data_IF_983647138538
#
_entry.id   IF_983647138538
#
_cell.length_a   1.000
_cell.length_b   1.000
_cell.length_c   1.000
_cell.angle_alpha   90.00
_cell.angle_beta   90.00
_cell.angle_gamma   90.00
#
_symmetry.space_group_name_H-M   'P 1'
#
loop_
_entity.id
_entity.type
_entity.pdbx_description
1 polymer ?
#
# COMPACT_ATOMS: atom_id res chain seq x y z
N UNK A 1 2.76 25.51 -3.99
CA UNK A 1 2.42 26.55 -2.65
C UNK A 1 2.88 25.15 -1.41
N UNK A 2 1.81 24.46 -1.82
CA UNK A 2 1.30 23.76 0.01
C UNK A 2 1.41 22.29 -0.51
N UNK A 3 2.47 21.62 0.05
CA UNK A 3 2.39 19.69 -0.11
C UNK A 3 1.76 19.86 1.19
N UNK A 4 1.12 18.78 1.89
CA UNK A 4 -0.19 18.24 2.21
C UNK A 4 0.71 16.80 2.28
N UNK A 5 1.05 16.45 3.90
CA UNK A 5 1.68 15.32 4.04
C UNK A 5 1.00 14.48 5.23
N UNK A 6 0.75 12.91 5.12
CA UNK A 6 0.48 12.14 6.54
C UNK A 6 1.37 11.86 7.04
N UNK A 7 0.84 11.99 8.40
CA UNK A 7 1.67 11.58 9.41
C UNK A 7 1.28 11.00 10.87
N UNK A 8 1.51 9.81 11.00
CA UNK A 8 0.49 8.98 11.93
C UNK A 8 0.57 9.64 13.06
N UNK A 9 1.25 10.34 13.98
CA UNK A 9 1.23 10.79 15.24
C UNK A 9 1.97 12.62 14.70
N UNK A 10 1.53 13.21 15.51
CA UNK A 10 2.16 14.78 15.83
C UNK A 10 3.49 14.89 15.99
N UNK A 11 4.30 15.25 15.55
CA UNK A 11 5.74 15.36 15.45
C UNK A 11 6.76 14.39 14.94
N UNK A 12 5.59 13.60 13.92
CA UNK A 12 6.83 12.14 13.37
C UNK A 12 7.15 12.69 11.88
N UNK A 13 7.77 12.37 11.31
CA UNK A 13 8.43 12.53 10.48
C UNK A 13 7.12 11.79 9.05
N UNK A 14 7.04 12.10 7.84
CA UNK A 14 6.28 11.57 7.28
C UNK A 14 7.16 11.09 5.79
N UNK A 15 6.81 9.72 5.70
CA UNK A 15 7.29 8.99 5.08
C UNK A 15 7.34 9.53 3.16
N UNK A 16 6.37 9.64 3.13
CA UNK A 16 5.55 10.44 1.86
C UNK A 16 6.57 11.92 1.42
N UNK A 17 6.18 12.52 2.69
CA UNK A 17 7.37 13.75 2.59
C UNK A 17 8.62 13.23 2.22
N UNK A 18 9.68 12.03 2.94
CA UNK A 18 10.76 11.83 2.76
C UNK A 18 10.94 11.31 1.13
N UNK A 19 10.19 10.80 1.08
CA UNK A 19 10.16 10.19 -0.53
C UNK A 19 10.25 11.09 -1.83
N UNK A 20 9.14 12.06 -1.29
CA UNK A 20 9.31 13.51 -1.87
C UNK A 20 10.02 13.96 -1.80
N UNK A 21 11.07 14.36 -0.76
CA UNK A 21 12.17 15.63 -0.34
C UNK A 21 12.88 15.93 -1.60
N UNK A 22 13.13 14.80 -2.58
CA UNK A 22 14.45 15.68 -3.51
C UNK A 22 13.29 16.55 -4.51
N UNK A 23 11.94 16.36 -4.78
CA UNK A 23 11.34 17.68 -5.98
C UNK A 23 10.92 18.59 -5.03
N UNK A 24 10.82 18.36 -3.70
CA UNK A 24 10.68 19.73 -2.86
C UNK A 24 11.02 21.11 -2.97
N UNK A 25 10.38 22.30 -3.48
CA UNK A 25 11.09 23.26 -3.47
C UNK A 25 11.11 23.90 -1.86
N UNK A 26 12.54 24.83 -1.65
CA UNK A 26 12.80 25.64 -0.47
C UNK A 26 11.22 26.60 0.04
N UNK A 27 10.28 27.10 -1.25
CA UNK A 27 9.40 28.30 -0.81
C UNK A 27 8.08 27.29 -0.61
N UNK A 28 8.07 25.94 -0.76
CA UNK A 28 6.53 25.31 -0.71
C UNK A 28 6.59 25.28 0.59
N UNK A 29 5.39 25.34 1.55
CA UNK A 29 5.15 25.07 2.46
C UNK A 29 4.53 23.94 3.18
N UNK A 30 5.19 22.80 3.86
CA UNK A 30 5.23 21.85 4.27
C UNK A 30 3.61 21.71 5.48
N UNK A 31 2.97 20.77 5.58
CA UNK A 31 1.37 20.93 6.50
C UNK A 31 1.55 19.36 6.42
N UNK A 32 1.68 18.75 8.14
CA UNK A 32 2.03 17.71 8.38
C UNK A 32 0.09 17.15 8.78
N UNK A 33 -0.41 16.42 8.10
CA UNK A 33 -1.59 16.08 8.56
C UNK A 33 -1.96 14.91 9.22
N UNK A 34 -2.84 14.70 10.36
CA UNK A 34 -2.71 13.62 11.31
C UNK A 34 -3.59 12.40 10.75
N UNK A 35 -3.23 11.39 10.59
CA UNK A 35 -4.22 10.21 10.60
C UNK A 35 -3.77 8.77 11.84
N UNK A 36 -3.99 9.32 12.45
CA UNK A 36 -3.75 8.30 13.72
C UNK A 36 -4.09 6.50 13.28
N UNK A 37 -3.39 5.96 13.70
CA UNK A 37 -3.23 4.51 13.13
C UNK A 37 -3.91 3.73 14.73
N UNK A 38 -5.16 3.63 14.51
CA UNK A 38 -5.76 2.86 15.99
C UNK A 38 -7.65 2.64 15.24
N UNK A 39 -7.70 1.24 15.76
CA UNK A 39 -9.07 0.47 15.26
C UNK A 39 -10.03 1.44 14.98
N UNK A 40 -10.25 1.97 16.21
CA UNK A 40 -11.74 3.20 16.80
C UNK A 40 -11.61 3.53 15.61
N UNK A 41 -13.32 3.64 14.74
CA UNK A 41 -13.47 4.55 13.22
C UNK A 41 -13.67 5.62 13.81
N UNK A 42 -14.16 6.18 14.75
CA UNK A 42 -14.26 7.85 14.80
C UNK A 42 -13.23 8.81 14.90
N UNK A 43 -12.13 8.53 15.58
CA UNK A 43 -11.40 9.30 15.35
C UNK A 43 -10.17 9.03 14.11
N UNK A 44 -10.66 8.26 13.07
CA UNK A 44 -10.02 7.99 11.80
C UNK A 44 -11.00 8.84 10.78
N UNK A 45 -12.31 8.90 11.15
CA UNK A 45 -13.19 9.87 10.88
C UNK A 45 -12.94 10.83 10.75
N UNK A 46 -12.78 12.01 11.84
CA UNK A 46 -12.54 12.96 12.29
C UNK A 46 -11.10 13.37 11.76
N UNK A 47 -10.06 12.70 11.81
CA UNK A 47 -8.65 12.84 11.07
C UNK A 47 -8.89 13.31 9.25
N UNK A 48 -9.87 12.38 8.85
CA UNK A 48 -10.13 12.54 7.41
C UNK A 48 -10.80 13.59 7.27
N UNK A 49 -12.29 14.30 8.02
CA UNK A 49 -12.81 15.67 8.02
C UNK A 49 -11.87 16.78 7.86
N UNK A 50 -11.25 16.96 9.12
CA UNK A 50 -10.11 17.58 9.59
C UNK A 50 -9.12 17.66 8.11
N UNK A 51 -8.68 17.08 7.87
CA UNK A 51 -8.10 17.02 6.90
C UNK A 51 -8.16 17.67 5.40
N UNK A 52 -9.70 17.23 4.92
CA UNK A 52 -10.20 17.96 3.87
C UNK A 52 -11.01 19.52 3.93
N UNK A 53 -11.33 19.40 5.15
CA UNK A 53 -11.69 20.92 5.71
C UNK A 53 -10.44 21.99 5.68
N UNK A 54 -9.36 21.39 5.94
CA UNK A 54 -7.58 22.08 6.35
C UNK A 54 -7.39 21.98 4.37
N UNK A 55 -7.09 21.04 3.56
CA UNK A 55 -7.09 21.31 2.75
C UNK A 55 -8.35 22.24 1.67
N UNK A 56 -9.43 22.10 1.70
CA UNK A 56 -10.00 23.34 1.06
C UNK A 56 -10.03 24.73 1.55
N UNK A 57 -10.05 25.13 2.66
CA UNK A 57 -9.01 26.12 3.35
C UNK A 57 -8.14 26.77 2.61
N UNK A 58 -7.03 25.90 2.63
CA UNK A 58 -6.15 26.24 1.54
C UNK A 58 -6.16 26.79 0.19
N UNK A 59 -7.02 25.49 -0.51
CA UNK A 59 -7.82 26.10 -2.09
C UNK A 59 -8.48 27.35 -1.93
N UNK A 60 -9.15 27.62 -0.92
CA UNK A 60 -10.17 28.90 -1.28
C UNK A 60 -9.10 30.04 -1.00
N UNK A 61 -8.26 30.08 -0.72
CA UNK A 61 -7.20 31.05 -0.17
C UNK A 61 -6.44 31.14 -1.57
N UNK A 62 -6.36 30.49 -2.84
CA UNK A 62 -5.55 30.44 -3.96
C UNK A 62 -4.78 29.54 -3.87
N UNK A 63 -4.35 28.88 -3.09
CA UNK A 63 -3.39 27.82 -2.75
C UNK A 63 -3.45 26.99 -3.77
N UNK A 64 -2.12 26.25 -5.02
CA UNK A 64 -2.02 24.87 -5.39
C UNK A 64 -1.59 23.86 -4.26
N UNK A 65 -2.35 23.02 -4.01
CA UNK A 65 -2.06 21.94 -3.14
C UNK A 65 -1.91 20.72 -3.31
N UNK A 66 -0.60 19.95 -2.53
CA UNK A 66 -0.64 18.93 -3.18
C UNK A 66 -0.74 17.94 -1.97
N UNK A 67 -1.63 17.04 -1.44
CA UNK A 67 -1.58 15.55 -0.81
C UNK A 67 -0.46 14.54 -1.43
N UNK A 68 0.23 14.40 -0.34
CA UNK A 68 0.73 13.08 -0.96
C UNK A 68 0.65 11.98 -0.30
N UNK A 69 0.42 10.68 -1.18
CA UNK A 69 0.36 9.27 -0.77
C UNK A 69 1.51 8.39 -0.92
N UNK A 70 1.78 7.47 -0.66
CA UNK A 70 2.66 6.38 -0.87
C UNK A 70 2.30 5.46 -2.07
N UNK A 71 2.76 5.29 -2.91
CA UNK A 71 2.47 4.35 -3.94
C UNK A 71 1.36 4.59 -4.96
N UNK A 72 0.42 3.95 -5.28
CA UNK A 72 -0.95 4.94 -5.98
C UNK A 72 -1.97 5.57 -4.80
N UNK A 73 -2.62 6.11 -5.23
CA UNK A 73 -3.17 7.39 -4.41
C UNK A 73 -4.81 7.04 -4.22
N UNK A 74 -5.30 5.95 -5.22
CA UNK A 74 -6.51 4.93 -5.15
C UNK A 74 -6.36 3.71 -4.31
N UNK A 75 -5.32 3.21 -4.34
CA UNK A 75 -5.17 1.75 -3.77
C UNK A 75 -4.71 1.62 -1.77
N UNK A 76 -5.57 1.28 -1.48
CA UNK A 76 -5.43 1.10 0.38
C UNK A 76 -4.69 2.45 0.77
N UNK A 77 -4.63 3.61 0.29
CA UNK A 77 -4.07 5.00 0.55
C UNK A 77 -5.09 5.98 1.44
N UNK A 78 -4.46 6.58 2.47
CA UNK A 78 -5.07 7.53 3.22
C UNK A 78 -6.11 8.33 2.44
N UNK A 79 -5.15 8.43 1.11
CA UNK A 79 -5.60 9.93 0.13
C UNK A 79 -7.24 9.66 -0.18
N UNK A 80 -7.38 8.20 -0.32
CA UNK A 80 -9.32 7.70 -0.69
C UNK A 80 -9.84 8.12 0.11
N UNK A 81 -9.67 7.93 1.64
CA UNK A 81 -10.33 8.43 2.53
C UNK A 81 -10.97 10.20 2.54
N UNK A 82 -9.53 11.29 2.54
CA UNK A 82 -9.93 12.42 2.17
C UNK A 82 -10.33 13.27 1.26
N UNK A 83 -9.83 11.87 0.08
CA UNK A 83 -10.59 12.47 -0.93
C UNK A 83 -12.54 12.32 -1.15
N UNK A 84 -12.58 11.47 -0.37
CA UNK A 84 -14.26 10.90 -0.05
C UNK A 84 -14.78 12.13 0.78
N UNK A 85 -13.98 12.40 2.24
CA UNK A 85 -14.61 13.74 2.95
C UNK A 85 -14.24 14.86 1.99
N UNK A 86 -13.74 15.32 1.27
CA UNK A 86 -13.23 16.57 0.08
C UNK A 86 -14.97 16.21 -0.80
N UNK A 87 -15.08 15.14 -1.43
CA UNK A 87 -16.66 15.39 -2.12
C UNK A 87 -17.45 15.88 -1.27
N UNK A 88 -17.78 14.80 0.15
CA UNK A 88 -18.82 15.41 0.90
C UNK A 88 -19.01 16.18 1.83
N UNK A 89 -18.02 17.00 2.16
CA UNK A 89 -17.87 18.46 2.34
C UNK A 89 -17.56 19.63 2.25
N UNK A 90 -16.78 19.29 1.09
CA UNK A 90 -16.42 20.89 0.07
C UNK A 90 -16.41 20.26 -1.63
N UNK A 91 -17.58 20.04 -1.99
CA UNK A 91 -17.83 19.41 -3.29
C UNK A 91 -17.94 20.75 -4.71
N UNK A 92 -17.37 21.56 -3.71
CA UNK A 92 -17.32 22.53 -5.12
C UNK A 92 -15.12 22.74 -5.36
N UNK A 93 -14.55 21.91 -3.89
CA UNK A 93 -13.17 21.99 -4.31
C UNK A 93 -13.06 21.54 -5.32
N UNK A 94 -11.90 21.70 -6.06
CA UNK A 94 -11.16 21.21 -7.51
C UNK A 94 -10.19 19.81 -6.60
N UNK A 95 -10.08 19.16 -7.28
CA UNK A 95 -9.63 17.89 -6.90
C UNK A 95 -9.49 17.53 -8.34
N UNK A 96 -7.90 16.35 -8.37
CA UNK A 96 -7.46 15.58 -9.46
C UNK A 96 -6.66 14.73 -8.69
N UNK A 97 -6.85 13.47 -8.74
CA UNK A 97 -5.91 12.08 -8.65
C UNK A 97 -4.89 12.18 -9.53
N UNK A 98 -3.58 12.00 -9.21
CA UNK A 98 -2.04 11.64 -9.99
C UNK A 98 -2.38 9.71 -9.79
N UNK A 99 -2.47 9.15 -10.37
CA UNK A 99 -2.27 7.79 -10.23
C UNK A 99 -0.53 7.92 -9.98
N UNK A 100 -0.28 6.73 -9.20
CA UNK A 100 1.05 6.26 -8.42
C UNK A 100 1.56 4.78 -9.16
N UNK A 101 2.47 4.20 -8.91
CA UNK A 101 2.87 2.88 -9.14
C UNK A 101 2.43 1.90 -7.72
N UNK A 102 1.22 0.64 -7.83
CA UNK A 102 1.46 0.31 -7.02
C UNK A 102 2.61 -0.68 -5.96
N UNK A 103 2.10 -0.84 -4.74
CA UNK A 103 3.79 -1.65 -4.22
C UNK A 103 3.66 -2.67 -4.68
N UNK A 104 2.31 -3.72 -5.34
CA UNK A 104 2.57 -4.69 -5.78
C UNK A 104 3.16 -4.66 -7.29
N UNK A 105 2.81 -3.81 -8.24
CA UNK A 105 3.36 -3.65 -9.52
C UNK A 105 4.62 -3.37 -9.27
N UNK A 106 5.20 -2.49 -8.12
CA UNK A 106 6.52 -1.94 -8.51
C UNK A 106 7.41 -3.48 -7.60
N UNK A 107 6.89 -4.21 -6.57
CA UNK A 107 7.74 -5.39 -6.35
C UNK A 107 8.26 -6.44 -7.34
N UNK A 108 6.72 -6.45 -8.26
CA UNK A 108 6.67 -7.43 -9.59
C UNK A 108 7.65 -6.83 -10.35
N UNK A 109 7.68 -5.48 -10.95
CA UNK A 109 8.54 -5.35 -12.35
C UNK A 109 10.00 -5.42 -12.03
N UNK A 110 10.74 -4.75 -10.41
CA UNK A 110 11.81 -5.09 -9.58
C UNK A 110 12.71 -6.01 -9.32
N UNK A 111 11.48 -7.23 -9.43
CA UNK A 111 11.78 -9.17 -9.00
C UNK A 111 12.25 -9.43 -10.83
N UNK A 112 11.49 -8.56 -11.87
CA UNK A 112 11.45 -9.36 -12.84
C UNK A 112 10.55 -10.26 -12.75
N UNK A 113 9.23 -10.43 -12.04
CA UNK A 113 8.03 -11.21 -11.78
C UNK A 113 6.99 -11.10 -12.37
N UNK A 114 6.43 -11.80 -13.43
CA UNK A 114 5.57 -11.53 -14.17
C UNK A 114 4.52 -11.27 -13.25
N UNK A 115 3.50 -10.50 -12.87
CA UNK A 115 2.62 -9.97 -12.00
C UNK A 115 0.91 -10.99 -12.55
N UNK A 116 0.77 -10.84 -13.73
CA UNK A 116 -0.25 -11.38 -14.53
C UNK A 116 -0.03 -12.02 -16.26
N UNK A 117 -0.34 -12.77 -16.51
CA UNK A 117 -0.41 -13.13 -17.73
C UNK A 117 -1.75 -14.44 -18.25
N UNK A 118 -2.14 -13.68 -19.57
CA UNK A 118 -3.40 -14.50 -20.18
C UNK A 118 -4.46 -14.13 -19.51
N UNK A 119 -5.29 -15.39 -18.73
CA UNK A 119 -6.95 -15.17 -18.13
C UNK A 119 -6.08 -15.40 -16.69
N UNK A 120 -5.09 -15.16 -15.77
CA UNK A 120 -4.47 -15.25 -14.56
C UNK A 120 -5.57 -14.08 -14.10
N UNK A 121 -6.25 -14.47 -12.89
CA UNK A 121 -6.20 -13.03 -12.08
C UNK A 121 -5.69 -12.71 -10.85
N UNK A 122 -5.91 -11.65 -10.77
CA UNK A 122 -4.73 -11.33 -9.86
C UNK A 122 -5.91 -10.33 -8.78
N UNK A 123 -5.85 -10.68 -7.65
CA UNK A 123 -6.34 -10.46 -5.97
C UNK A 123 -5.36 -9.43 -4.95
N UNK A 124 -5.50 -8.39 -5.29
CA UNK A 124 -4.91 -7.48 -4.07
C UNK A 124 -5.64 -7.70 -2.85
N UNK A 125 -4.89 -7.79 -1.66
CA UNK A 125 -5.90 -7.49 -0.09
C UNK A 125 -4.67 -7.66 0.69
N UNK A 126 -5.31 -6.96 1.98
CA UNK A 126 -4.37 -6.73 3.13
C UNK A 126 -4.40 -8.43 3.73
N UNK A 127 -2.85 -8.83 3.90
CA UNK A 127 -2.64 -9.98 4.49
C UNK A 127 -3.96 -10.32 5.59
N UNK A 128 -4.78 -11.62 5.14
CA UNK A 128 -5.77 -11.73 6.43
C UNK A 128 -5.38 -11.86 7.72
N UNK A 129 -6.02 -11.54 8.69
CA UNK A 129 -5.64 -11.55 9.97
C UNK A 129 -5.68 -13.08 10.92
N UNK A 130 -5.87 -14.02 10.27
CA UNK A 130 -6.02 -15.56 10.48
C UNK A 130 -5.41 -16.58 9.55
N UNK A 131 -5.35 -17.55 9.95
CA UNK A 131 -4.39 -18.72 9.28
C UNK A 131 -5.72 -19.80 8.57
N UNK A 132 -6.45 -19.89 9.03
CA UNK A 132 -8.03 -20.06 8.18
C UNK A 132 -8.08 -19.72 7.01
N UNK A 133 -8.65 -18.10 7.14
CA UNK A 133 -8.85 -17.22 5.87
C UNK A 133 -7.81 -16.75 4.90
N UNK A 134 -6.32 -17.33 5.26
CA UNK A 134 -5.49 -17.40 4.61
C UNK A 134 -5.16 -18.76 3.62
N UNK A 135 -5.74 -19.65 4.22
CA UNK A 135 -5.74 -20.95 3.75
C UNK A 135 -7.06 -21.33 2.92
N UNK A 136 -8.33 -20.15 3.13
CA UNK A 136 -8.96 -20.32 2.21
C UNK A 136 -8.93 -19.55 0.91
N UNK A 137 -7.94 -18.76 0.84
CA UNK A 137 -7.86 -17.53 0.08
C UNK A 137 -6.99 -18.63 -1.09
N UNK A 138 -6.00 -18.95 -0.60
CA UNK A 138 -5.11 -20.17 -1.40
C UNK A 138 -5.75 -21.45 -2.10
N UNK A 139 -6.88 -21.87 -1.08
CA UNK A 139 -7.65 -22.92 -2.14
C UNK A 139 -8.21 -22.11 -3.54
N UNK A 140 -9.10 -21.42 -2.89
CA UNK A 140 -9.62 -20.54 -4.28
C UNK A 140 -8.65 -19.84 -5.01
N UNK A 141 -7.34 -19.57 -4.86
CA UNK A 141 -6.72 -18.99 -6.18
C UNK A 141 -5.84 -20.04 -6.62
N UNK A 142 -5.79 -21.62 -6.37
CA UNK A 142 -5.30 -22.62 -6.81
C UNK A 142 -6.56 -22.83 -8.20
N UNK A 143 -7.96 -22.88 -7.66
CA UNK A 143 -8.51 -23.36 -8.56
C UNK A 143 -9.33 -22.26 -9.70
N UNK A 144 -8.76 -21.74 -9.58
CA UNK A 144 -9.37 -20.07 -10.11
C UNK A 144 -7.70 -19.53 -11.30
N UNK A 145 -6.63 -20.64 -11.13
CA UNK A 145 -5.41 -19.58 -11.49
C UNK A 145 -5.02 -18.17 -11.18
N UNK A 146 -5.11 -17.90 -9.53
CA UNK A 146 -5.51 -16.35 -9.36
C UNK A 146 -3.78 -16.40 -8.76
N UNK A 147 -3.44 -15.35 -8.95
CA UNK A 147 -2.14 -14.63 -8.12
C UNK A 147 -2.88 -14.10 -7.28
N UNK A 148 -2.34 -14.27 -6.08
CA UNK A 148 -2.08 -13.05 -4.70
C UNK A 148 -1.82 -12.48 -4.54
N UNK A 149 -1.81 -11.05 -4.16
CA UNK A 149 -0.96 -10.10 -3.59
C UNK A 149 -1.47 -9.72 -2.13
N UNK A 150 -0.39 -9.97 -1.09
CA UNK A 150 -0.75 -10.08 -0.05
C UNK A 150 -0.40 -8.56 0.75
N UNK A 151 -1.12 -7.85 1.08
CA UNK A 151 -0.35 -6.43 1.43
C UNK A 151 -0.12 -6.27 3.20
N UNK A 152 0.82 -5.63 3.38
CA UNK A 152 0.85 -4.95 5.00
C UNK A 152 0.90 -6.65 6.18
N UNK A 153 2.24 -7.72 5.14
CA UNK A 153 2.55 -8.63 5.95
C UNK A 153 3.05 -8.16 7.32
N UNK A 154 4.10 -7.47 7.81
CA UNK A 154 4.03 -7.36 9.02
C UNK A 154 4.49 -8.54 10.08
N UNK A 155 3.77 -7.91 11.32
CA UNK A 155 3.99 -8.80 12.16
C UNK A 155 3.94 -10.81 11.97
N UNK A 156 2.73 -10.74 10.65
CA UNK A 156 1.61 -11.79 10.47
C UNK A 156 2.43 -12.82 9.49
N UNK A 157 3.85 -12.31 9.16
CA UNK A 157 5.14 -13.32 8.47
C UNK A 157 5.28 -14.40 8.85
N UNK A 158 5.66 -14.10 9.95
CA UNK A 158 5.58 -15.35 11.05
C UNK A 158 4.83 -16.68 11.09
N UNK A 159 3.64 -16.45 11.21
CA UNK A 159 2.81 -17.94 10.84
C UNK A 159 2.25 -18.18 9.19
N UNK A 160 2.86 -16.70 8.50
CA UNK A 160 2.09 -16.64 6.80
C UNK A 160 3.31 -17.85 6.53
N UNK A 161 4.64 -17.63 6.83
CA UNK A 161 5.61 -18.69 5.86
C UNK A 161 5.15 -20.22 6.57
N UNK A 162 4.77 -20.33 7.62
CA UNK A 162 4.57 -21.96 8.09
C UNK A 162 3.46 -22.11 7.46
N UNK A 163 2.43 -21.62 6.89
CA UNK A 163 1.24 -21.98 6.11
C UNK A 163 1.81 -21.81 4.55
N UNK A 164 2.70 -21.24 4.26
CA UNK A 164 3.25 -21.18 2.92
C UNK A 164 4.21 -22.67 2.63
N UNK A 165 5.30 -23.56 3.61
CA UNK A 165 5.55 -24.49 4.00
C UNK A 165 4.81 -25.41 3.69
N UNK A 166 3.82 -25.33 4.89
CA UNK A 166 3.12 -26.80 4.84
C UNK A 166 2.44 -27.03 3.30
N UNK A 167 2.45 -25.71 2.94
CA UNK A 167 1.53 -25.84 1.24
C UNK A 167 2.73 -26.10 0.24
N UNK A 168 4.01 -25.64 0.24
CA UNK A 168 5.08 -26.04 -0.71
C UNK A 168 4.73 -25.15 -1.32
N UNK A 169 4.77 -23.99 -0.61
CA UNK A 169 4.58 -22.35 -1.71
C UNK A 169 5.88 -21.33 -1.64
N UNK A 170 6.32 -21.99 -0.54
CA UNK A 170 7.65 -20.58 -0.06
C UNK A 170 8.26 -20.58 -1.61
N UNK A 171 9.10 -21.79 -2.74
CA UNK A 171 9.76 -21.31 -3.73
C UNK A 171 9.17 -20.69 -4.92
N UNK A 172 7.56 -21.07 -5.16
CA UNK A 172 6.74 -19.98 -6.19
C UNK A 172 5.94 -18.64 -5.24
N UNK A 173 6.54 -18.23 -4.21
CA UNK A 173 6.50 -16.67 -3.97
C UNK A 173 7.44 -16.10 -3.67
N UNK A 174 6.99 -14.62 -4.05
CA UNK A 174 8.08 -13.85 -3.77
C UNK A 174 7.76 -12.63 -2.42
N UNK A 175 8.52 -12.46 -1.91
CA UNK A 175 8.75 -11.82 -0.42
C UNK A 175 9.39 -10.52 -1.14
N UNK A 176 8.80 -9.11 -1.08
CA UNK A 176 9.35 -8.16 -1.22
C UNK A 176 8.62 -7.29 0.16
N UNK A 177 10.11 -6.28 0.52
CA UNK A 177 9.98 -5.80 1.55
C UNK A 177 10.48 -4.06 1.21
N UNK A 178 9.50 -2.77 1.52
CA UNK A 178 10.49 -1.45 1.92
C UNK A 178 10.81 -1.30 0.11
N UNK A 179 10.02 -1.67 -0.96
CA UNK A 179 10.09 -1.78 -2.64
C UNK A 179 10.40 -0.23 -2.94
N UNK A 180 11.50 0.10 -3.47
CA UNK A 180 11.83 1.43 -3.78
C UNK A 180 13.06 2.50 -2.75
N UNK A 181 12.99 1.30 -1.95
CA UNK A 181 13.84 1.78 -0.90
C UNK A 181 15.50 1.44 -0.99
N UNK A 182 16.17 2.09 -0.35
CA UNK A 182 17.73 1.85 -0.65
C UNK A 182 17.97 0.42 0.04
N UNK A 183 17.21 0.03 0.92
CA UNK A 183 17.31 -1.18 2.02
C UNK A 183 16.13 -2.13 1.41
N UNK A 184 15.70 -1.94 0.26
CA UNK A 184 14.80 -2.96 -0.22
C UNK A 184 15.41 -4.55 -0.42
N UNK A 185 14.07 -5.67 0.00
CA UNK A 185 14.15 -6.43 -0.08
C UNK A 185 13.13 -7.34 -1.37
N UNK A 186 14.03 -8.17 -1.84
CA UNK A 186 12.98 -8.71 -3.01
C UNK A 186 13.69 -10.49 -3.11
N UNK A 187 12.79 -11.39 -2.71
CA UNK A 187 13.53 -12.88 -2.75
C UNK A 187 12.54 -14.03 -2.54
N UNK A 188 12.66 -14.72 -3.11
CA UNK A 188 11.86 -16.15 -3.06
C UNK A 188 11.28 -16.26 -1.82
N UNK A 189 10.32 -16.45 -0.81
CA UNK A 189 9.87 -16.49 0.44
C UNK A 189 10.82 -17.88 1.33
N UNK A 190 11.30 -18.53 0.35
CA UNK A 190 11.65 -19.76 1.68
C UNK A 190 13.22 -18.98 2.11
N UNK A 191 13.86 -18.33 1.07
CA UNK A 191 15.05 -17.13 1.68
C UNK A 191 14.55 -16.64 2.52
N UNK A 192 13.89 -16.19 3.19
CA UNK A 192 13.51 -15.08 3.84
C UNK A 192 12.91 -15.68 5.28
N UNK A 193 14.01 -15.60 6.56
CA UNK A 193 13.72 -16.13 7.88
C UNK A 193 12.30 -15.90 8.39
N UNK A 194 11.31 -16.65 9.32
CA UNK A 194 10.28 -16.14 10.13
C UNK A 194 11.14 -15.58 10.99
N UNK A 195 10.10 -14.17 11.49
CA UNK A 195 10.04 -13.48 12.20
C UNK A 195 8.89 -12.05 11.39
N UNK A 196 9.35 -10.99 12.46
CA UNK A 196 8.39 -9.83 12.48
C UNK A 196 9.10 -9.03 11.35
N UNK A 197 8.43 -8.55 11.03
CA UNK A 197 8.88 -7.56 9.05
C UNK A 197 8.26 -6.47 9.55
N UNK A 198 8.91 -5.23 9.03
CA UNK A 198 7.93 -4.28 8.81
C UNK A 198 6.86 -4.30 8.01
N UNK A 199 6.00 -2.96 8.68
CA UNK A 199 4.50 -2.82 8.09
C UNK A 199 4.59 -2.81 6.47
N UNK A 200 5.23 -2.26 6.10
CA UNK A 200 5.46 -2.18 4.53
C UNK A 200 6.60 -3.39 3.72
N UNK A 201 5.71 -5.09 3.80
CA UNK A 201 6.52 -5.72 3.23
C UNK A 201 4.98 -6.32 2.37
N UNK A 202 4.98 -6.73 1.33
CA UNK A 202 4.37 -7.60 0.72
C UNK A 202 4.59 -9.20 -0.02
N UNK A 203 3.39 -9.82 -0.63
CA UNK A 203 3.73 -11.38 -0.87
C UNK A 203 3.36 -11.26 -1.91
N UNK A 204 4.01 -11.93 -2.86
CA UNK A 204 3.25 -12.07 -4.37
C UNK A 204 3.12 -14.12 -4.57
N UNK A 205 2.09 -14.59 -5.19
CA UNK A 205 2.19 -15.63 -4.41
C UNK A 205 1.39 -16.08 -6.26
N UNK A 206 2.11 -17.28 -6.68
CA UNK A 206 1.78 -17.71 -7.99
C UNK A 206 1.96 -19.43 -7.39
N UNK A 207 0.62 -19.91 -8.02
CA UNK A 207 0.67 -21.65 -7.45
C UNK A 207 0.61 -22.14 -9.05
N UNK A 208 0.18 -21.92 -9.89
CA UNK A 208 0.69 -22.35 -11.22
C UNK A 208 1.32 -21.18 -12.09
N UNK A 209 1.82 -21.71 -13.61
CA UNK A 209 2.00 -20.96 -14.58
C UNK A 209 0.92 -21.19 -15.38
N UNK A 210 0.72 -20.20 -16.59
CA UNK A 210 0.08 -21.27 -17.79
C UNK A 210 0.77 -21.95 -18.52
N UNK A 211 0.07 -23.06 -19.28
CA UNK A 211 0.23 -24.09 -19.94
C UNK A 211 1.20 -23.52 -20.87
N UNK A 212 0.76 -23.07 -22.06
CA UNK A 212 1.59 -21.76 -23.16
C UNK A 212 2.06 -20.87 -22.64
N UNK A 213 3.96 -20.95 -22.18
CA UNK A 213 5.03 -19.79 -21.82
C UNK A 213 5.60 -19.99 -23.67
N UNK A 214 6.44 -18.70 -24.08
CA UNK A 214 7.39 -19.02 -24.47
C UNK A 214 8.63 -19.88 -24.41
#
# INVERSE_FOLDING_TARGET
DLIACPVARSGAESMAAAIAARWMRPHQRIVPLLFPMVDAAEPRRLAWHQAADTLAAEVATGQRVVLLCEGDASLFATGSYVLLALQQRHPDCPCRVIPGITAVSAAAAAANWPLALQQDQLLMTPCPEREDQLSEALDHAAEQARVLALLKLGRRWLWVRQVLERRQLLESSLFAERVGWPDQTLRPAQDVPGGVRPYFSLLLIRQSWPEVLP
#
